data_IF_556608530884
#
_entry.id   IF_556608530884
#
_cell.length_a   1.000
_cell.length_b   1.000
_cell.length_c   1.000
_cell.angle_alpha   90.00
_cell.angle_beta   90.00
_cell.angle_gamma   90.00
#
_symmetry.space_group_name_H-M   'P 1'
#
loop_
_entity.id
_entity.type
_entity.pdbx_description
1 polymer ?
#
# COMPACT_ATOMS: atom_id res chain seq x y z
N UNK A 1 -5.38 -14.75 -2.33
CA UNK A 1 -6.32 -14.99 -3.49
C UNK A 1 -5.94 -14.21 -4.91
N UNK A 2 -5.32 -14.81 -5.73
CA UNK A 2 -5.13 -13.93 -6.93
C UNK A 2 -5.79 -13.00 -8.52
N UNK A 3 -6.14 -12.36 -8.33
CA UNK A 3 -6.73 -11.30 -8.95
C UNK A 3 -7.05 -11.65 -10.62
N UNK A 4 -5.32 -10.95 -10.81
CA UNK A 4 -4.88 -11.07 -12.00
C UNK A 4 -3.02 -10.80 -12.10
N UNK A 5 -2.79 -11.78 -13.03
CA UNK A 5 -1.36 -11.85 -13.32
C UNK A 5 -0.79 -12.09 -14.58
N UNK A 6 0.29 -11.14 -15.22
CA UNK A 6 0.72 -10.84 -16.25
C UNK A 6 2.54 -11.88 -16.02
N UNK A 7 3.05 -11.45 -17.54
CA UNK A 7 4.70 -11.90 -17.52
C UNK A 7 5.85 -11.52 -16.09
N UNK A 8 5.39 -10.16 -15.97
CA UNK A 8 5.81 -9.97 -14.83
C UNK A 8 5.38 -9.39 -13.67
N UNK A 9 4.01 -9.72 -13.69
CA UNK A 9 3.46 -8.91 -12.28
C UNK A 9 1.94 -9.85 -11.75
N UNK A 10 1.95 -9.89 -10.29
CA UNK A 10 0.62 -10.74 -9.65
C UNK A 10 0.03 -9.18 -9.16
N UNK A 11 -1.00 -9.22 -9.14
CA UNK A 11 -2.21 -8.73 -9.03
C UNK A 11 -2.71 -9.32 -7.67
N UNK A 12 -2.88 -9.11 -6.86
CA UNK A 12 -3.56 -9.80 -5.34
C UNK A 12 -4.27 -8.99 -5.03
N UNK A 13 -5.09 -9.10 -3.82
CA UNK A 13 -6.04 -8.26 -2.84
C UNK A 13 -4.23 -7.77 -1.55
N UNK A 14 -4.69 -6.93 -1.11
CA UNK A 14 -3.73 -6.79 0.27
C UNK A 14 -4.12 -7.65 1.26
N UNK A 15 -3.07 -7.92 2.29
CA UNK A 15 -2.99 -8.38 3.13
C UNK A 15 -2.21 -8.07 4.56
N UNK A 16 -2.54 -8.16 6.15
CA UNK A 16 -1.41 -7.44 6.58
C UNK A 16 0.01 -7.89 6.63
N UNK A 17 0.20 -8.45 5.70
CA UNK A 17 2.07 -9.30 5.74
C UNK A 17 2.93 -7.83 4.48
N UNK A 18 1.48 -6.64 4.02
CA UNK A 18 2.09 -6.24 3.35
C UNK A 18 2.32 -4.90 3.51
N UNK A 19 1.67 -4.11 5.21
CA UNK A 19 2.02 -3.44 5.77
C UNK A 19 2.90 -2.42 5.80
N UNK A 20 4.36 -3.11 5.71
CA UNK A 20 5.65 -2.52 6.14
C UNK A 20 6.03 -2.12 4.37
N UNK A 21 5.26 -2.58 3.70
CA UNK A 21 5.80 -2.12 2.46
C UNK A 21 5.28 -1.21 1.65
N UNK A 22 3.91 -1.18 2.03
CA UNK A 22 2.48 0.11 2.09
C UNK A 22 3.06 1.08 2.79
N UNK A 23 3.89 1.15 4.13
CA UNK A 23 4.12 2.11 4.93
C UNK A 23 5.15 2.96 4.09
N UNK A 24 6.19 1.88 3.70
CA UNK A 24 7.25 2.63 3.20
C UNK A 24 6.99 3.65 1.73
N UNK A 25 6.04 3.33 0.97
CA UNK A 25 5.22 4.12 0.40
C UNK A 25 4.45 5.75 0.76
N UNK A 26 3.94 5.35 1.88
CA UNK A 26 2.69 6.43 2.53
C UNK A 26 3.81 7.21 2.77
N UNK A 27 5.28 6.40 3.61
CA UNK A 27 6.45 8.08 4.14
C UNK A 27 6.71 8.70 2.81
N UNK A 28 6.43 8.45 1.62
CA UNK A 28 6.98 9.31 0.55
C UNK A 28 6.36 10.70 0.02
N UNK A 29 6.88 11.88 0.60
CA UNK A 29 5.72 12.84 0.06
C UNK A 29 5.63 13.39 -1.44
N UNK A 30 6.74 12.53 -2.19
CA UNK A 30 6.11 12.61 -3.91
C UNK A 30 5.55 11.46 -3.84
N UNK A 31 4.76 10.20 -3.54
CA UNK A 31 3.83 9.94 -3.57
C UNK A 31 2.56 10.33 -3.10
N UNK A 32 2.17 10.20 -1.85
CA UNK A 32 1.52 11.05 -1.10
C UNK A 32 0.42 12.40 -1.31
N UNK A 33 1.62 13.09 -2.15
CA UNK A 33 1.00 14.32 -2.45
C UNK A 33 -0.40 14.64 -3.42
N UNK A 34 -0.92 13.27 -4.50
CA UNK A 34 -1.94 12.80 -4.69
C UNK A 34 -2.59 12.16 -4.22
N UNK A 35 -2.40 12.11 -2.80
CA UNK A 35 -3.39 10.84 -1.92
C UNK A 35 -3.92 12.21 -0.87
N UNK A 36 -4.58 12.90 -1.07
CA UNK A 36 -5.34 13.89 0.46
C UNK A 36 -5.42 13.10 1.89
N UNK A 37 -5.92 11.14 1.62
CA UNK A 37 -6.26 10.53 2.88
C UNK A 37 -5.04 9.62 3.14
N UNK A 38 -3.67 9.81 2.78
CA UNK A 38 -2.97 9.16 2.99
C UNK A 38 -2.96 9.24 4.04
N UNK A 39 -2.26 7.79 4.91
CA UNK A 39 -2.76 7.50 6.45
C UNK A 39 -0.73 8.41 6.59
N UNK A 40 -1.07 8.98 8.06
CA UNK A 40 -0.31 9.93 8.66
C UNK A 40 0.68 9.17 9.43
N UNK A 41 0.36 8.05 10.19
CA UNK A 41 0.72 7.17 10.67
C UNK A 41 0.81 5.58 10.55
N UNK A 42 1.78 4.78 11.17
CA UNK A 42 1.67 3.29 11.09
C UNK A 42 0.44 2.30 11.31
N UNK A 43 0.09 3.14 12.49
CA UNK A 43 -1.43 2.76 13.07
C UNK A 43 -2.41 2.82 12.11
N UNK A 44 -2.61 4.14 11.60
CA UNK A 44 -3.50 4.41 10.70
C UNK A 44 -3.02 3.53 9.38
N UNK A 45 -2.51 3.72 8.79
CA UNK A 45 -2.04 2.51 7.74
C UNK A 45 -2.31 0.90 8.03
N UNK A 46 -2.61 0.49 9.38
CA UNK A 46 -2.79 -0.82 9.56
C UNK A 46 -4.45 -0.90 10.00
N UNK A 47 -5.14 -0.06 9.83
CA UNK A 47 -6.30 0.42 9.92
C UNK A 47 -7.37 0.26 8.36
N UNK A 48 -6.52 0.79 7.47
CA UNK A 48 -7.29 0.37 6.08
C UNK A 48 -7.46 -0.79 5.48
#
# INVERSE_FOLDING_TARGET
MKILETDRLLLRHLTPDDLDDLWALYCDPEITKFIPDAPRSYAEAKEE
#
